data_IF_968986013857
#
_entry.id   IF_968986013857
#
_cell.length_a   1.000
_cell.length_b   1.000
_cell.length_c   1.000
_cell.angle_alpha   90.00
_cell.angle_beta   90.00
_cell.angle_gamma   90.00
#
_symmetry.space_group_name_H-M   'P 1'
#
loop_
_entity.id
_entity.type
_entity.pdbx_description
1 polymer ?
#
# COMPACT_ATOMS: atom_id res chain seq x y z
N UNK A 1 -9.14 20.42 13.13
CA UNK A 1 -10.07 21.46 11.37
C UNK A 1 -9.32 21.00 10.54
N UNK A 2 -9.19 20.38 9.58
CA UNK A 2 -10.12 19.07 8.89
C UNK A 2 -9.19 17.83 9.18
N UNK A 3 -9.87 16.85 9.66
CA UNK A 3 -9.92 15.72 8.87
C UNK A 3 -10.42 14.99 8.05
N UNK A 4 -10.28 15.82 6.99
CA UNK A 4 -10.29 15.26 5.09
C UNK A 4 -9.71 13.58 5.00
N UNK A 5 -10.76 12.89 5.16
CA UNK A 5 -9.98 11.73 4.55
C UNK A 5 -9.46 11.83 3.63
N UNK A 6 -7.55 11.43 3.12
CA UNK A 6 -7.37 11.74 1.95
C UNK A 6 -7.53 11.28 1.15
N UNK A 7 -8.06 11.62 -0.15
CA UNK A 7 -9.19 10.62 -1.23
C UNK A 7 -8.60 9.44 -1.46
N UNK A 8 -7.21 9.65 -1.73
CA UNK A 8 -6.03 8.08 -2.11
C UNK A 8 -6.56 7.25 -0.72
N UNK A 9 -6.45 7.57 0.50
CA UNK A 9 -6.63 6.49 1.68
C UNK A 9 -8.14 5.70 1.46
N UNK A 10 -8.91 6.68 1.03
CA UNK A 10 -10.49 6.35 1.02
C UNK A 10 -10.19 5.02 0.00
N UNK A 11 -9.53 5.51 -1.48
CA UNK A 11 -9.35 4.44 -2.41
C UNK A 11 -8.90 3.41 -1.99
N UNK A 12 -8.14 3.37 -1.30
CA UNK A 12 -6.87 2.39 -1.08
C UNK A 12 -7.51 1.26 0.17
N UNK A 13 -8.54 2.10 0.99
CA UNK A 13 -9.09 1.26 1.92
C UNK A 13 -10.69 0.14 1.17
N UNK A 14 -11.26 1.30 0.76
CA UNK A 14 -12.29 0.59 -0.20
C UNK A 14 -12.08 -0.53 -1.14
N UNK A 15 -10.59 -0.12 -1.90
CA UNK A 15 -10.44 -1.16 -2.69
C UNK A 15 -9.74 -2.78 -1.84
N UNK A 16 -9.17 -2.68 -1.06
CA UNK A 16 -8.58 -3.20 -0.02
C UNK A 16 -10.02 -4.68 0.11
N UNK A 17 -10.61 -3.62 0.71
CA UNK A 17 -11.99 -4.43 1.48
C UNK A 17 -12.45 -5.14 0.91
N UNK A 18 -13.08 -4.50 -0.64
CA UNK A 18 -13.26 -5.33 -1.88
C UNK A 18 -12.40 -6.74 -1.89
N UNK A 19 -11.35 -6.31 -2.35
CA UNK A 19 -10.29 -7.13 -2.89
C UNK A 19 -9.97 -8.50 -1.83
N UNK A 20 -10.20 -8.27 -0.75
CA UNK A 20 -9.85 -9.36 0.73
C UNK A 20 -11.13 -10.23 0.73
N UNK A 21 -12.23 -9.62 -0.15
CA UNK A 21 -13.62 -10.48 0.16
C UNK A 21 -13.61 -11.27 -1.37
N UNK A 22 -12.62 -11.48 -2.03
CA UNK A 22 -12.39 -12.20 -2.86
C UNK A 22 -13.12 -11.70 -4.14
N UNK A 23 -13.86 -10.26 -3.97
CA UNK A 23 -14.87 -9.46 -5.09
C UNK A 23 -14.00 -8.68 -5.96
N UNK A 24 -14.47 -8.18 -6.95
CA UNK A 24 -13.71 -7.52 -7.71
C UNK A 24 -15.36 -6.28 -8.09
N UNK A 25 -15.12 -5.03 -8.01
CA UNK A 25 -16.16 -4.59 -8.94
C UNK A 25 -15.67 -3.77 -9.93
N UNK A 26 -16.33 -2.88 -10.63
CA UNK A 26 -16.02 -2.40 -12.06
C UNK A 26 -15.22 -0.56 -11.20
N UNK A 27 -14.90 -0.69 -10.07
CA UNK A 27 -14.51 0.48 -9.78
C UNK A 27 -13.40 0.55 -8.89
N UNK A 28 -12.71 -0.60 -8.54
CA UNK A 28 -11.68 -1.07 -8.02
C UNK A 28 -10.35 -0.49 -9.00
N UNK A 29 -10.15 -1.20 -10.08
CA UNK A 29 -9.29 -0.57 -11.18
C UNK A 29 -9.29 0.67 -10.73
N UNK A 30 -9.89 1.67 -11.23
CA UNK A 30 -10.38 2.64 -11.83
C UNK A 30 -10.10 4.03 -10.41
N UNK A 31 -10.58 3.38 -9.38
CA UNK A 31 -9.78 4.40 -8.23
C UNK A 31 -8.67 4.30 -7.70
N UNK A 32 -8.04 2.59 -8.02
CA UNK A 32 -6.61 2.89 -7.83
C UNK A 32 -5.57 3.37 -8.81
N UNK A 33 -6.21 3.71 -10.36
CA UNK A 33 -5.52 4.87 -11.25
C UNK A 33 -5.52 6.20 -10.37
N UNK A 34 -6.80 6.49 -10.30
CA UNK A 34 -7.17 7.76 -9.70
C UNK A 34 -5.85 7.47 -8.63
N UNK A 35 -5.83 7.21 -7.58
CA UNK A 35 -4.75 6.97 -6.54
C UNK A 35 -3.07 7.16 -7.10
N UNK A 36 -3.23 6.53 -7.91
CA UNK A 36 -2.21 7.14 -8.68
C UNK A 36 -1.52 8.20 -9.46
N UNK A 37 -2.69 8.58 -9.98
CA UNK A 37 -2.33 10.07 -10.45
C UNK A 37 -2.46 11.14 -9.79
N UNK A 38 -3.08 10.98 -8.73
CA UNK A 38 -2.79 11.83 -7.24
C UNK A 38 -1.81 11.77 -6.42
N UNK A 39 -0.68 11.03 -6.42
CA UNK A 39 0.20 10.82 -5.58
C UNK A 39 1.23 12.06 -4.86
N UNK A 40 1.42 12.37 -6.03
CA UNK A 40 2.25 14.11 -6.24
C UNK A 40 1.26 14.69 -4.91
N UNK A 41 0.20 14.21 -4.39
CA UNK A 41 -0.49 14.89 -3.28
C UNK A 41 0.18 14.47 -1.72
N UNK A 42 1.10 13.10 -1.68
CA UNK A 42 1.43 12.77 -0.38
C UNK A 42 3.05 13.48 -0.40
N UNK A 43 3.22 14.14 0.67
CA UNK A 43 4.38 14.92 1.15
C UNK A 43 5.54 13.78 1.41
N UNK A 44 5.14 12.84 2.28
CA UNK A 44 6.08 11.75 2.27
C UNK A 44 6.93 11.23 0.95
N UNK A 45 8.07 11.66 0.47
CA UNK A 45 8.01 10.99 -0.53
C UNK A 45 8.64 9.27 -0.98
N UNK A 46 9.18 9.03 0.77
CA UNK A 46 8.81 7.33 1.04
C UNK A 46 7.77 6.65 0.45
N UNK A 47 6.91 7.21 0.92
CA UNK A 47 5.28 6.69 0.73
C UNK A 47 4.61 6.66 -0.25
N UNK A 48 5.18 7.67 -1.17
CA UNK A 48 5.09 7.89 -2.58
C UNK A 48 5.28 6.68 -3.54
N UNK A 49 6.59 6.73 -3.40
CA UNK A 49 7.58 6.07 -4.40
C UNK A 49 6.88 4.52 -3.73
N UNK A 50 6.64 3.96 -2.56
CA UNK A 50 6.01 2.74 -2.15
C UNK A 50 4.61 2.46 -2.92
N UNK A 51 4.01 3.29 -2.70
CA UNK A 51 2.48 3.55 -3.72
C UNK A 51 2.45 3.96 -4.73
N UNK A 52 3.15 4.14 -5.45
CA UNK A 52 3.48 4.11 -6.71
C UNK A 52 3.27 2.64 -7.28
N UNK A 53 4.80 1.90 -6.57
CA UNK A 53 5.18 0.85 -6.82
C UNK A 53 4.02 0.07 -6.37
N UNK A 54 3.71 -0.11 -5.35
CA UNK A 54 2.83 -0.83 -5.20
C UNK A 54 1.46 -1.33 -5.94
N UNK A 55 0.72 -0.34 -6.03
CA UNK A 55 -0.06 0.19 -6.86
C UNK A 55 -0.34 -0.42 -8.30
N UNK A 56 1.09 -0.18 -9.03
CA UNK A 56 1.14 -0.79 -9.86
C UNK A 56 1.35 -2.64 -9.96
N UNK A 57 1.86 -3.30 -9.21
CA UNK A 57 2.05 -4.67 -8.76
C UNK A 57 0.14 -4.85 -8.64
N UNK A 58 -0.44 -3.97 -7.89
CA UNK A 58 -1.80 -4.12 -7.41
C UNK A 58 -2.33 -4.53 -8.82
N UNK A 59 -2.53 -3.70 -10.02
CA UNK A 59 -3.38 -3.40 -10.73
C UNK A 59 -2.94 -4.84 -12.05
N UNK A 60 -1.64 -5.28 -11.92
CA UNK A 60 -0.98 -6.34 -12.68
C UNK A 60 -1.91 -7.71 -12.21
N UNK A 61 -1.56 -7.77 -11.01
CA UNK A 61 -2.87 -8.23 -10.19
C UNK A 61 -4.19 -8.85 -10.67
N UNK A 62 -4.51 -7.55 -10.39
CA UNK A 62 -6.25 -7.55 -10.89
C UNK A 62 -6.64 -7.89 -12.20
N UNK A 63 -5.31 -7.60 -13.07
CA UNK A 63 -5.45 -8.13 -14.03
C UNK A 63 -5.71 -9.79 -14.66
N UNK A 64 -4.52 -10.20 -13.86
CA UNK A 64 -4.41 -11.80 -13.67
C UNK A 64 -5.41 -12.98 -12.81
N UNK A 65 -6.64 -11.37 -12.39
CA UNK A 65 -7.75 -11.99 -11.59
C UNK A 65 -7.05 -12.73 -10.39
N UNK A 66 -6.34 -12.25 -9.90
CA UNK A 66 -5.48 -12.73 -8.37
C UNK A 66 -6.10 -11.54 -7.36
N UNK A 67 -7.14 -11.37 -7.14
CA UNK A 67 -7.34 -10.64 -6.16
C UNK A 67 -7.16 -10.51 -4.43
N UNK A 68 -6.59 -11.71 -4.38
CA UNK A 68 -6.61 -11.79 -2.79
C UNK A 68 -5.13 -11.13 -2.28
N UNK A 69 -4.18 -11.55 -3.39
CA UNK A 69 -2.38 -11.23 -3.44
C UNK A 69 -2.54 -9.87 -3.27
N UNK A 70 -3.38 -9.33 -4.48
CA UNK A 70 -3.79 -7.64 -4.71
C UNK A 70 -4.23 -6.88 -3.40
N UNK A 71 -5.61 -7.58 -2.35
CA UNK A 71 -5.54 -7.33 -1.61
C UNK A 71 -4.85 -7.35 -0.54
N UNK A 72 -4.32 -8.21 -0.13
CA UNK A 72 -2.86 -8.00 0.91
C UNK A 72 -2.07 -7.25 0.54
N UNK A 73 -1.35 -6.56 -0.84
CA UNK A 73 -0.64 -5.79 -0.88
C UNK A 73 -0.94 -4.60 -1.20
N UNK A 74 -2.42 -4.04 -0.83
CA UNK A 74 -2.98 -2.91 -0.50
C UNK A 74 -3.50 -2.98 0.90
N UNK A 75 -3.63 -4.17 1.76
CA UNK A 75 -3.20 -4.38 3.49
C UNK A 75 -2.12 -4.02 4.07
N UNK A 76 -1.11 -4.33 3.10
CA UNK A 76 0.45 -3.57 3.92
C UNK A 76 0.51 -2.25 3.89
N UNK A 77 0.42 -1.80 2.87
CA UNK A 77 0.38 -0.49 2.45
C UNK A 77 -0.72 0.63 2.69
N UNK A 78 -1.65 0.31 3.51
CA UNK A 78 -2.51 1.01 3.61
C UNK A 78 -2.16 1.72 5.16
N UNK A 79 -0.93 1.29 5.76
CA UNK A 79 -0.42 1.65 7.10
C UNK A 79 0.78 2.55 7.37
N UNK A 80 1.02 3.19 5.94
CA UNK A 80 2.32 4.28 5.38
C UNK A 80 1.37 5.41 5.80
N UNK A 81 2.44 6.24 6.44
CA UNK A 81 2.13 7.73 6.62
C UNK A 81 1.75 8.36 5.19
N UNK A 82 0.51 9.17 4.88
CA UNK A 82 0.63 9.68 3.72
C UNK A 82 0.75 10.82 4.26
N UNK A 83 0.70 11.72 5.46
CA UNK A 83 1.32 13.03 5.55
C UNK A 83 2.86 13.12 6.82
N UNK A 84 3.44 14.43 6.38
CA UNK A 84 3.99 14.83 7.12
C UNK A 84 4.25 14.12 8.81
N UNK A 85 2.74 15.17 9.74
CA UNK A 85 2.32 14.97 10.83
C UNK A 85 1.89 12.96 11.39
N UNK A 86 1.60 12.47 10.02
CA UNK A 86 1.28 11.13 10.49
C UNK A 86 2.88 10.33 10.54
N UNK A 87 4.04 10.81 9.55
CA UNK A 87 5.48 10.37 9.38
C UNK A 87 6.29 10.44 10.48
N UNK A 88 5.71 11.91 11.59
CA UNK A 88 6.67 11.81 12.64
C UNK A 88 6.49 11.00 14.01
N UNK A 89 5.16 10.64 14.03
CA UNK A 89 4.40 9.84 14.75
C UNK A 89 4.39 8.50 14.54
N UNK A 90 4.55 8.03 13.65
CA UNK A 90 4.53 6.52 12.86
C UNK A 90 5.69 5.64 13.36
N UNK A 91 4.98 4.35 14.05
CA UNK A 91 5.58 3.19 14.81
C UNK A 91 6.35 2.49 13.28
N UNK A 92 7.97 2.90 13.36
CA UNK A 92 7.80 1.96 12.20
C UNK A 92 8.59 0.78 12.91
N UNK A 93 8.94 0.76 14.02
CA UNK A 93 8.80 -0.79 14.10
C UNK A 93 7.88 -2.02 14.37
N UNK A 94 6.95 -0.92 14.81
CA UNK A 94 5.68 -1.58 14.55
C UNK A 94 4.90 -2.36 12.85
N UNK A 95 5.17 -1.28 12.13
CA UNK A 95 5.59 -1.54 10.82
C UNK A 95 6.38 -3.17 10.45
N UNK A 96 7.00 -2.46 10.69
CA UNK A 96 8.33 -3.83 10.34
C UNK A 96 7.95 -5.52 10.87
N UNK A 97 7.78 -5.21 12.47
CA UNK A 97 7.80 -6.18 13.05
C UNK A 97 6.09 -6.96 13.30
N UNK A 98 4.92 -5.91 12.69
CA UNK A 98 4.04 -6.61 12.68
C UNK A 98 3.20 -6.72 11.36
N UNK A 99 3.33 -5.58 10.96
CA UNK A 99 2.16 -5.47 9.50
C UNK A 99 3.10 -5.93 8.38
N UNK A 100 4.28 -5.89 7.86
CA UNK A 100 5.63 -6.43 7.19
C UNK A 100 5.51 -8.08 7.40
N UNK A 101 5.52 -8.10 8.71
CA UNK A 101 5.75 -9.95 8.80
C UNK A 101 4.33 -10.24 8.84
N UNK A 102 3.31 -9.85 8.94
CA UNK A 102 1.92 -10.35 8.12
C UNK A 102 1.61 -10.28 7.53
N UNK A 103 2.28 -9.84 6.31
CA UNK A 103 2.19 -9.83 4.97
C UNK A 103 2.88 -11.34 4.15
N UNK A 104 4.40 -11.26 5.19
CA UNK A 104 5.52 -12.29 4.81
C UNK A 104 4.98 -13.82 5.34
N UNK A 105 4.16 -13.83 6.56
CA UNK A 105 3.49 -14.77 6.87
C UNK A 105 2.12 -15.65 5.47
N UNK A 106 2.00 -14.87 4.45
CA UNK A 106 1.26 -15.30 3.36
C UNK A 106 2.34 -14.97 1.89
N UNK A 107 3.65 -15.36 1.88
CA UNK A 107 4.70 -14.77 1.10
C UNK A 107 3.83 -16.08 -0.15
N UNK A 108 3.63 -17.39 -0.22
CA UNK A 108 3.43 -18.19 -0.87
C UNK A 108 2.16 -17.95 -1.64
N UNK A 109 1.07 -17.05 -1.10
CA UNK A 109 0.04 -16.52 -1.56
C UNK A 109 0.36 -15.75 -2.54
N UNK A 110 1.13 -14.87 -2.39
CA UNK A 110 1.53 -12.95 -2.59
C UNK A 110 2.22 -13.05 -3.90
N UNK A 111 2.01 -12.98 -4.87
CA UNK A 111 2.75 -12.50 -6.24
C UNK A 111 3.92 -12.03 -5.88
N UNK A 112 4.73 -11.46 -6.11
CA UNK A 112 5.95 -10.72 -5.78
C UNK A 112 5.74 -10.32 -4.43
N UNK A 113 5.79 -11.20 -3.65
CA UNK A 113 5.39 -10.37 -2.10
C UNK A 113 7.66 -10.30 -1.67
N UNK A 114 8.32 -11.16 -2.07
CA UNK A 114 9.89 -10.59 -2.05
C UNK A 114 10.07 -9.30 -2.63
N UNK A 115 9.66 -9.03 -4.12
CA UNK A 115 10.38 -8.04 -4.45
C UNK A 115 10.05 -6.95 -3.79
N UNK A 116 8.13 -6.69 -3.72
CA UNK A 116 7.65 -5.85 -2.14
C UNK A 116 8.54 -5.35 -1.20
N UNK A 117 8.50 -6.38 -0.33
CA UNK A 117 9.31 -6.67 0.55
C UNK A 117 10.55 -5.45 0.71
N UNK A 118 11.49 -6.05 -0.45
CA UNK A 118 12.95 -5.64 -0.79
C UNK A 118 12.57 -4.15 -1.34
N UNK A 119 11.74 -3.66 -2.03
CA UNK A 119 10.97 -2.31 -2.57
C UNK A 119 10.74 -1.05 -0.76
N UNK A 120 10.04 -1.70 -0.36
CA UNK A 120 10.13 -1.04 0.88
C UNK A 120 10.96 -1.17 1.63
N UNK A 121 11.83 -1.51 2.38
CA UNK A 121 12.78 -2.16 2.77
C UNK A 121 13.60 -0.76 1.92
N UNK A 122 14.37 -0.76 0.98
CA UNK A 122 14.98 -0.30 0.19
C UNK A 122 14.38 1.56 0.45
N UNK A 123 13.53 1.73 0.30
CA UNK A 123 12.68 3.20 0.92
C UNK A 123 12.23 3.53 1.54
N UNK A 124 12.62 2.36 2.86
CA UNK A 124 12.54 2.78 4.21
C UNK A 124 14.27 2.88 4.56
N UNK A 125 14.83 2.11 4.38
CA UNK A 125 16.31 2.29 4.84
C UNK A 125 16.84 3.51 5.10
N UNK A 126 16.78 4.51 4.19
CA UNK A 126 17.53 5.90 4.30
C UNK A 126 17.13 6.59 5.69
N UNK A 127 16.22 6.29 5.90
CA UNK A 127 15.37 7.33 7.17
C UNK A 127 15.97 6.48 8.35
N UNK A 128 16.13 5.23 8.20
CA UNK A 128 16.27 4.84 9.46
C UNK A 128 17.59 3.85 10.01
N UNK A 129 18.37 4.20 9.02
CA UNK A 129 19.79 3.60 9.36
C UNK A 129 20.99 4.38 9.33
N UNK A 130 21.08 5.64 8.82
CA UNK A 130 21.32 6.50 8.68
C UNK A 130 21.66 7.18 10.13
#
# INVERSE_FOLDING_TARGET
MDSKINPIWADIIGSRNILLNRRINECVAPSLRDAIDNLSSIPVESTRRIFDFCLREVLLQIQSSDFYSAGMILNLIHNLPLTMEKAKSWDVDYFLSIELSTFLENFEIIISARKIVFFICGELSPKYIE
#
